data_IF_465097576018
#
_entry.id   IF_465097576018
#
_cell.length_a   1.000
_cell.length_b   1.000
_cell.length_c   1.000
_cell.angle_alpha   90.00
_cell.angle_beta   90.00
_cell.angle_gamma   90.00
#
_symmetry.space_group_name_H-M   'P 1'
#
loop_
_entity.id
_entity.type
_entity.pdbx_description
1 polymer ?
#
# COMPACT_ATOMS: atom_id res chain seq x y z
N UNK A 1 3.11 -21.22 -13.51
CA UNK A 1 4.44 -21.34 -13.78
C UNK A 1 5.41 -20.98 -12.91
N UNK A 2 5.86 -22.32 -12.73
CA UNK A 2 6.98 -22.45 -11.55
C UNK A 2 8.15 -22.21 -12.34
N UNK A 3 8.98 -21.60 -11.32
CA UNK A 3 10.42 -21.02 -12.08
C UNK A 3 11.00 -22.67 -11.79
N UNK A 4 11.50 -23.45 -12.80
CA UNK A 4 12.01 -24.68 -12.59
C UNK A 4 13.78 -23.71 -12.54
N UNK A 5 14.52 -24.34 -11.33
CA UNK A 5 15.67 -24.23 -11.49
C UNK A 5 17.04 -24.64 -12.47
N UNK A 6 17.51 -25.23 -13.00
CA UNK A 6 18.78 -25.65 -13.63
C UNK A 6 19.53 -24.85 -14.76
N UNK A 7 21.18 -23.74 -14.39
CA UNK A 7 21.87 -23.99 -15.21
C UNK A 7 22.87 -22.64 -15.02
N UNK A 8 24.05 -23.24 -14.06
CA UNK A 8 25.12 -22.07 -13.62
C UNK A 8 25.40 -21.31 -14.90
N UNK A 9 25.39 -20.60 -14.77
CA UNK A 9 26.36 -19.30 -15.31
C UNK A 9 26.65 -17.93 -14.71
N UNK A 10 27.91 -17.83 -14.33
CA UNK A 10 27.72 -16.57 -13.01
C UNK A 10 27.37 -15.24 -14.00
N UNK A 11 26.33 -14.35 -13.48
CA UNK A 11 25.63 -13.32 -13.66
C UNK A 11 25.08 -13.21 -11.91
N UNK A 12 25.39 -12.15 -11.27
CA UNK A 12 24.51 -11.70 -10.65
C UNK A 12 23.03 -11.23 -10.94
N UNK A 13 22.40 -12.52 -10.96
CA UNK A 13 20.90 -12.10 -11.28
C UNK A 13 20.60 -11.24 -9.14
N UNK A 14 20.22 -10.10 -9.68
CA UNK A 14 19.62 -9.64 -8.46
C UNK A 14 18.23 -10.33 -8.22
N UNK A 15 18.38 -10.80 -6.87
CA UNK A 15 17.63 -11.91 -6.84
C UNK A 15 15.99 -10.91 -6.74
N UNK A 16 15.07 -11.15 -7.27
CA UNK A 16 14.00 -10.57 -7.49
C UNK A 16 13.46 -10.03 -6.09
N UNK A 17 13.98 -8.66 -5.81
CA UNK A 17 14.15 -7.77 -4.41
C UNK A 17 12.33 -7.83 -4.24
N UNK A 18 11.51 -7.89 -5.19
CA UNK A 18 9.68 -7.45 -5.52
C UNK A 18 9.12 -9.14 -5.15
N UNK A 19 8.33 -9.15 -3.93
CA UNK A 19 7.76 -10.49 -3.90
C UNK A 19 6.07 -10.04 -4.17
N UNK A 20 5.93 -8.92 -4.00
CA UNK A 20 4.18 -8.26 -4.32
C UNK A 20 4.77 -7.03 -5.15
N UNK A 21 3.66 -7.09 -6.43
CA UNK A 21 3.42 -5.98 -6.99
C UNK A 21 3.04 -4.84 -6.90
N UNK A 22 2.06 -4.35 -5.95
CA UNK A 22 1.48 -3.73 -5.41
C UNK A 22 1.52 -3.63 -4.09
N UNK A 23 1.69 -2.63 -2.93
CA UNK A 23 0.63 -2.52 -1.94
C UNK A 23 -0.48 -1.78 -2.28
N UNK A 24 -1.37 -2.20 -1.49
CA UNK A 24 -2.64 -1.09 -1.31
C UNK A 24 -2.62 -0.70 0.23
N UNK A 25 -2.46 0.74 0.63
CA UNK A 25 -2.90 1.26 1.45
C UNK A 25 -3.84 1.76 1.52
N UNK A 26 -5.43 1.94 2.36
CA UNK A 26 -6.41 2.63 2.49
C UNK A 26 -7.42 2.47 3.72
N UNK A 27 -8.13 3.49 4.36
CA UNK A 27 -8.80 3.20 5.38
C UNK A 27 -10.24 2.15 4.74
N UNK A 28 -10.13 1.42 5.69
CA UNK A 28 -10.67 -0.29 5.60
C UNK A 28 -12.56 -0.06 6.13
N UNK A 29 -12.52 0.99 6.67
CA UNK A 29 -13.85 1.68 7.16
C UNK A 29 -14.75 2.17 5.82
N UNK A 30 -13.59 3.16 4.99
CA UNK A 30 -14.58 4.08 4.20
C UNK A 30 -14.45 3.13 3.35
N UNK A 31 -13.47 2.29 2.41
CA UNK A 31 -13.42 1.57 1.22
C UNK A 31 -13.26 -0.06 0.89
N UNK A 32 -13.36 -0.52 1.88
CA UNK A 32 -13.31 -2.06 2.25
C UNK A 32 -13.85 -2.62 0.88
N UNK A 33 -15.06 -2.73 1.38
CA UNK A 33 -15.88 -3.42 0.55
C UNK A 33 -17.00 -2.56 -0.52
N UNK A 34 -16.02 -1.48 -1.46
CA UNK A 34 -16.34 -0.92 -2.42
C UNK A 34 -15.32 -0.47 -3.46
N UNK A 35 -15.16 0.58 -3.44
CA UNK A 35 -13.70 1.08 -4.44
C UNK A 35 -12.63 0.29 -3.75
N UNK A 36 -12.20 0.21 -3.49
CA UNK A 36 -10.77 -0.51 -2.66
C UNK A 36 -10.84 -2.37 -3.25
N UNK A 37 -11.96 -2.81 -2.99
CA UNK A 37 -12.32 -4.63 -2.92
C UNK A 37 -12.56 -4.76 -4.57
N UNK A 38 -13.16 -3.63 -5.59
CA UNK A 38 -12.70 -3.69 -7.02
C UNK A 38 -11.39 -3.30 -7.25
N UNK A 39 -10.97 -2.26 -7.12
CA UNK A 39 -9.75 -2.27 -7.31
C UNK A 39 -8.87 -3.20 -7.44
N UNK A 40 -8.86 -4.06 -5.91
CA UNK A 40 -7.96 -5.47 -5.78
C UNK A 40 -8.17 -6.39 -6.77
N UNK A 41 -9.42 -6.41 -6.52
CA UNK A 41 -10.49 -7.44 -7.32
C UNK A 41 -9.83 -7.50 -9.15
N UNK A 42 -9.68 -6.14 -9.81
CA UNK A 42 -9.36 -5.72 -11.17
C UNK A 42 -7.59 -6.12 -11.25
N UNK A 43 -7.06 -5.96 -10.31
CA UNK A 43 -5.71 -6.15 -10.11
C UNK A 43 -5.16 -7.46 -10.32
N UNK A 44 -6.02 -8.16 -9.26
CA UNK A 44 -5.71 -9.82 -9.57
C UNK A 44 -6.32 -10.67 -10.39
N UNK A 45 -7.47 -9.78 -10.83
CA UNK A 45 -8.07 -10.76 -12.21
C UNK A 45 -7.09 -10.33 -13.29
N UNK A 46 -5.92 -9.00 -13.44
CA UNK A 46 -4.85 -8.88 -14.38
C UNK A 46 -3.46 -9.97 -13.93
N UNK A 47 -3.51 -10.42 -13.38
CA UNK A 47 -2.06 -11.11 -12.99
C UNK A 47 -1.37 -10.58 -11.99
N UNK A 48 -2.13 -9.21 -11.46
CA UNK A 48 -1.04 -8.47 -10.71
C UNK A 48 -1.10 -9.16 -9.25
N UNK A 49 -0.01 -9.61 -8.69
CA UNK A 49 -0.10 -9.50 -7.23
C UNK A 49 -0.11 -8.54 -6.06
N UNK A 50 -0.99 -8.88 -5.39
CA UNK A 50 -1.10 -7.34 -4.66
C UNK A 50 -1.62 -7.88 -3.59
N UNK A 51 -0.90 -7.52 -2.06
CA UNK A 51 -1.03 -7.23 -1.00
C UNK A 51 -2.44 -6.11 -0.59
N UNK A 52 -3.34 -6.39 -0.33
CA UNK A 52 -4.24 -5.76 0.63
C UNK A 52 -4.27 -5.61 1.82
N UNK A 53 -3.85 -4.39 2.32
CA UNK A 53 -3.81 -4.38 3.42
C UNK A 53 -5.09 -4.66 4.40
N UNK A 54 -5.05 -5.66 5.35
CA UNK A 54 -6.54 -6.23 6.07
C UNK A 54 -6.48 -5.50 7.32
N UNK A 55 -7.01 -3.93 7.15
CA UNK A 55 -7.48 -3.13 8.71
C UNK A 55 -8.36 -3.43 9.23
N UNK A 56 -8.94 -4.61 9.11
CA UNK A 56 -10.02 -5.08 9.78
C UNK A 56 -9.77 -5.98 10.96
N UNK A 57 -8.59 -6.46 10.93
CA UNK A 57 -8.08 -7.35 12.25
C UNK A 57 -8.34 -6.08 13.37
N UNK A 58 -8.33 -7.10 14.75
CA UNK A 58 -8.56 -6.10 16.34
C UNK A 58 -7.20 -6.41 16.40
N UNK A 59 -5.91 -5.69 15.80
CA UNK A 59 -4.90 -6.09 16.60
C UNK A 59 -3.87 -4.72 16.87
N UNK A 60 -3.39 -4.48 17.96
CA UNK A 60 -3.80 -3.21 18.99
C UNK A 60 -3.17 -1.92 17.48
N UNK A 61 -2.77 -0.90 18.31
CA UNK A 61 -2.38 0.38 17.65
C UNK A 61 -0.71 1.00 16.26
N UNK A 62 -0.58 -0.44 16.22
CA UNK A 62 0.70 -0.55 15.45
C UNK A 62 0.88 -1.78 14.59
N UNK A 63 1.56 -1.13 13.27
CA UNK A 63 2.10 -1.51 12.38
C UNK A 63 2.44 -2.79 12.61
N UNK A 64 2.19 -3.71 11.96
CA UNK A 64 2.57 -5.18 12.04
C UNK A 64 3.85 -5.36 11.28
N UNK A 65 5.07 -6.05 11.89
CA UNK A 65 6.34 -6.63 11.39
C UNK A 65 6.01 -7.05 9.35
N UNK A 66 5.03 -8.00 9.72
CA UNK A 66 4.47 -8.50 8.50
C UNK A 66 4.02 -7.31 7.43
N UNK A 67 3.30 -6.14 7.70
CA UNK A 67 3.19 -5.01 6.77
C UNK A 67 4.31 -4.22 6.49
N UNK A 68 4.60 -3.74 7.36
CA UNK A 68 6.18 -3.37 7.20
C UNK A 68 6.88 -3.74 5.81
N UNK A 69 7.36 -5.14 6.49
CA UNK A 69 7.70 -6.41 5.35
C UNK A 69 7.13 -6.08 3.92
N UNK A 70 5.73 -5.97 3.99
CA UNK A 70 5.10 -5.91 2.56
C UNK A 70 5.07 -4.79 1.88
N UNK A 71 5.37 -3.27 2.52
CA UNK A 71 5.49 -2.56 2.01
C UNK A 71 6.88 -2.46 1.46
N UNK A 72 7.86 -2.59 1.96
CA UNK A 72 9.29 -3.02 1.34
C UNK A 72 9.49 -3.98 0.38
N UNK A 73 8.86 -4.96 0.11
CA UNK A 73 8.70 -5.97 -0.77
C UNK A 73 7.55 -5.70 -2.15
N UNK A 74 7.33 -4.53 -1.42
CA UNK A 74 6.59 -3.87 -3.36
C UNK A 74 7.09 -3.05 -4.16
N UNK A 75 6.86 -3.41 -5.14
CA UNK A 75 7.57 -2.34 -6.38
C UNK A 75 6.54 -1.10 -6.21
N UNK A 76 5.58 -0.87 -6.27
CA UNK A 76 4.14 -0.16 -6.37
C UNK A 76 3.79 -0.31 -5.45
N UNK A 77 3.40 1.09 -4.30
CA UNK A 77 2.16 1.57 -3.56
C UNK A 77 1.43 2.37 -4.19
N UNK A 78 -0.06 2.26 -3.78
CA UNK A 78 -1.41 2.88 -3.90
C UNK A 78 -1.83 2.79 -3.06
N UNK A 79 -1.91 4.63 -2.31
CA UNK A 79 -2.52 4.79 -1.83
C UNK A 79 -4.26 5.64 -1.90
N UNK A 80 -5.31 4.98 -1.47
CA UNK A 80 -6.31 5.57 -1.46
C UNK A 80 -6.78 6.16 -0.71
N UNK A 81 -6.60 7.66 -0.74
CA UNK A 81 -7.03 8.76 0.60
C UNK A 81 -8.34 8.58 0.66
N UNK A 82 -9.31 8.29 1.76
CA UNK A 82 -10.59 8.68 1.46
C UNK A 82 -10.73 9.85 3.02
N UNK A 83 -12.06 10.07 3.18
CA UNK A 83 -12.36 10.81 4.30
C UNK A 83 -11.79 10.68 5.90
N UNK A 84 -11.89 9.31 5.92
CA UNK A 84 -11.23 9.08 7.54
C UNK A 84 -9.85 8.26 7.60
N UNK A 85 -9.31 8.58 6.28
CA UNK A 85 -7.87 8.32 6.31
C UNK A 85 -6.75 8.62 6.86
N UNK A 86 -6.53 9.93 7.85
CA UNK A 86 -5.87 10.25 8.38
C UNK A 86 -6.83 10.57 9.99
N UNK A 87 -7.55 9.99 10.08
CA UNK A 87 -8.36 9.26 11.18
C UNK A 87 -7.81 8.17 11.98
N UNK A 88 -7.09 7.28 11.35
CA UNK A 88 -6.46 5.80 11.69
C UNK A 88 -4.70 6.83 12.13
N UNK A 89 -3.88 6.10 12.76
CA UNK A 89 -2.32 6.32 13.11
C UNK A 89 -1.89 5.24 12.08
N UNK A 90 -2.44 3.75 12.21
CA UNK A 90 -2.12 2.83 11.04
C UNK A 90 -1.91 3.05 9.47
N UNK A 91 -2.59 3.82 8.98
CA UNK A 91 -3.24 4.07 7.71
C UNK A 91 -1.81 5.29 7.66
N UNK A 92 -1.68 6.57 9.06
CA UNK A 92 -0.44 7.81 8.98
C UNK A 92 0.92 6.81 8.92
N UNK A 93 1.53 5.62 10.09
CA UNK A 93 2.20 5.01 9.82
C UNK A 93 2.65 4.13 8.56
N UNK A 94 1.73 3.79 8.03
CA UNK A 94 2.00 2.69 6.92
C UNK A 94 2.26 4.19 5.66
N UNK A 95 1.73 5.20 5.56
CA UNK A 95 2.00 6.61 4.98
C UNK A 95 3.19 6.69 4.79
N UNK A 96 3.58 6.66 6.15
CA UNK A 96 5.36 7.30 5.85
C UNK A 96 5.81 6.24 5.69
N UNK A 97 5.87 4.92 5.68
CA UNK A 97 6.75 4.11 5.68
C UNK A 97 6.76 3.65 4.18
N UNK A 98 6.00 4.02 3.52
CA UNK A 98 5.78 4.07 1.57
C UNK A 98 6.54 5.08 1.58
N UNK A 99 6.52 6.36 2.15
CA UNK A 99 7.65 7.69 1.82
C UNK A 99 8.39 7.43 1.93
N UNK A 100 9.43 6.53 3.26
CA UNK A 100 10.54 6.08 3.43
C UNK A 100 10.73 5.31 2.01
N UNK A 101 10.18 4.43 1.52
CA UNK A 101 10.27 3.35 0.81
C UNK A 101 10.63 4.46 -1.01
N UNK A 102 9.87 4.91 -1.16
CA UNK A 102 9.83 5.74 -2.27
C UNK A 102 11.17 6.28 -2.47
N UNK A 103 11.63 6.93 -1.36
CA UNK A 103 12.90 7.44 -1.20
C UNK A 103 13.98 7.13 -1.23
N UNK A 104 14.19 5.51 -0.38
CA UNK A 104 15.11 5.01 0.10
C UNK A 104 15.45 4.11 -1.28
N UNK A 105 14.53 3.45 -1.56
CA UNK A 105 14.42 2.30 -3.01
C UNK A 105 13.62 2.46 -3.79
N UNK A 106 13.32 3.45 -4.24
CA UNK A 106 12.65 4.00 -5.91
C UNK A 106 11.18 3.23 -5.91
N UNK A 107 10.56 2.93 -4.82
CA UNK A 107 9.09 2.37 -4.92
C UNK A 107 8.43 3.58 -5.71
N UNK A 108 7.51 3.10 -6.46
CA UNK A 108 6.62 4.01 -7.36
C UNK A 108 5.05 3.94 -5.89
N UNK A 109 4.61 5.67 -6.09
CA UNK A 109 3.54 5.75 -5.79
C UNK A 109 2.92 6.17 -6.21
N UNK A 110 1.26 5.76 -5.89
CA UNK A 110 0.08 6.27 -6.68
C UNK A 110 -0.63 6.70 -6.14
N UNK A 111 -1.33 7.84 -6.10
CA UNK A 111 -2.23 8.30 -5.26
C UNK A 111 -3.29 8.62 -5.84
N UNK A 112 -4.62 8.21 -4.88
CA UNK A 112 -6.08 8.21 -5.51
C UNK A 112 -6.92 9.17 -4.16
N UNK A 113 -7.64 9.78 -4.69
CA UNK A 113 -8.57 10.66 -3.77
C UNK A 113 -9.61 9.84 -4.04
N UNK A 114 -10.14 9.32 -3.13
CA UNK A 114 -11.72 8.88 -2.73
C UNK A 114 -12.24 9.63 -2.23
N UNK A 115 -13.68 10.33 -3.36
CA UNK A 115 -14.33 11.25 -2.56
C UNK A 115 -13.63 12.58 -1.91
N UNK A 116 -12.76 12.86 -1.60
CA UNK A 116 -12.26 14.50 -1.13
C UNK A 116 -11.20 15.01 -1.86
N UNK A 117 -11.07 15.96 -2.03
CA UNK A 117 -10.27 16.99 -2.71
C UNK A 117 -8.64 16.86 -2.56
N UNK A 118 -7.98 16.38 -3.20
CA UNK A 118 -6.02 16.83 -2.92
C UNK A 118 -5.97 17.52 -1.89
N UNK A 119 -6.37 18.72 -2.06
CA UNK A 119 -6.20 20.02 -1.18
C UNK A 119 -6.55 19.87 0.02
N UNK A 120 -7.48 19.38 0.39
CA UNK A 120 -8.11 18.43 1.88
C UNK A 120 -6.86 18.05 2.59
N UNK A 121 -6.47 16.75 1.37
CA UNK A 121 -4.66 15.85 1.93
C UNK A 121 -3.62 17.05 2.27
N UNK A 122 -3.43 17.79 1.40
CA UNK A 122 -2.17 18.95 0.87
C UNK A 122 -2.25 19.70 2.41
N UNK A 123 -3.05 20.46 2.23
CA UNK A 123 -3.42 21.18 3.43
C UNK A 123 -4.09 20.83 4.62
N UNK A 124 -4.05 19.89 4.80
CA UNK A 124 -4.43 19.43 6.15
C UNK A 124 -6.22 19.81 6.64
N UNK A 125 -7.03 20.12 5.22
CA UNK A 125 -8.89 20.91 5.91
C UNK A 125 -9.52 19.79 5.82
N UNK A 126 -10.36 20.23 6.51
CA UNK A 126 -11.80 19.55 7.05
C UNK A 126 -11.55 18.67 7.60
N UNK A 127 -11.86 17.03 7.01
CA UNK A 127 -11.72 15.61 8.07
C UNK A 127 -10.40 15.51 8.26
N UNK A 128 -9.36 15.81 7.46
CA UNK A 128 -7.90 15.86 7.90
C UNK A 128 -7.68 16.56 8.85
N UNK A 129 -7.81 18.30 9.14
CA UNK A 129 -8.04 19.18 9.91
C UNK A 129 -7.99 18.40 11.16
N UNK A 130 -9.10 17.41 11.63
CA UNK A 130 -9.49 17.03 12.95
C UNK A 130 -8.96 16.11 13.41
N UNK A 131 -8.17 15.02 12.29
CA UNK A 131 -7.60 14.60 12.76
C UNK A 131 -6.38 14.12 13.05
N UNK A 132 -5.90 15.55 13.46
CA UNK A 132 -4.63 15.92 13.80
C UNK A 132 -4.68 17.44 15.29
#
# INVERSE_FOLDING_TARGET
>A
MFCDSRYSSSSTSSRCRWVCHVFLSFRGEDTRKNFTDHLYSALVRTGIYTFRDDNELPKGEEISKQLLKAIEESRISIVVFSKGYASSTCCLDELAKIMECKDAIGQIVILIFYNIDPSDVRKQKKEFCRSF
#
